data_IF_360274789996
#
_entry.id   IF_360274789996
#
_cell.length_a   1.000
_cell.length_b   1.000
_cell.length_c   1.000
_cell.angle_alpha   90.00
_cell.angle_beta   90.00
_cell.angle_gamma   90.00
#
_symmetry.space_group_name_H-M   'P 1'
#
loop_
_entity.id
_entity.type
_entity.pdbx_description
1 polymer ?
#
# COMPACT_ATOMS: atom_id res chain seq x y z
N UNK A 1 66.01 -31.45 42.16
CA UNK A 1 67.33 -31.05 41.71
C UNK A 1 67.37 -30.04 40.56
N UNK A 2 67.01 -29.04 40.45
CA UNK A 2 67.53 -28.27 39.82
C UNK A 2 66.50 -28.41 37.84
N UNK A 3 66.80 -27.18 36.99
CA UNK A 3 66.74 -26.17 37.35
C UNK A 3 65.60 -25.03 37.02
N UNK A 4 65.26 -24.16 37.67
CA UNK A 4 64.59 -22.77 37.00
C UNK A 4 65.19 -22.14 35.66
N UNK A 5 64.40 -21.88 34.49
CA UNK A 5 64.85 -20.80 33.62
C UNK A 5 63.63 -20.16 33.49
N UNK A 6 62.90 -18.50 33.25
CA UNK A 6 63.81 -17.70 33.21
C UNK A 6 63.10 -16.75 32.15
N UNK A 7 62.35 -15.73 32.60
CA UNK A 7 61.91 -14.05 31.90
C UNK A 7 62.13 -14.29 30.46
N UNK A 8 60.48 -12.93 30.42
CA UNK A 8 60.90 -12.40 28.98
C UNK A 8 60.80 -12.39 27.69
N UNK A 9 59.23 -12.05 27.06
CA UNK A 9 59.28 -11.31 25.96
C UNK A 9 57.81 -10.47 25.99
N UNK A 10 58.32 -9.29 25.95
CA UNK A 10 57.93 -8.07 25.25
C UNK A 10 56.20 -8.42 24.86
N UNK A 11 55.27 -7.84 25.44
CA UNK A 11 54.39 -6.85 24.75
C UNK A 11 54.62 -5.90 23.67
N UNK A 12 54.04 -6.38 22.63
CA UNK A 12 53.91 -5.44 21.47
C UNK A 12 52.97 -4.59 21.28
N UNK A 13 53.11 -3.12 21.60
CA UNK A 13 51.68 -2.33 21.36
C UNK A 13 51.75 -2.00 20.08
N UNK A 14 50.63 -2.41 19.17
CA UNK A 14 49.93 -2.17 17.96
C UNK A 14 49.77 -1.19 17.99
N UNK A 15 50.36 -0.04 16.97
CA UNK A 15 49.54 1.25 16.57
C UNK A 15 48.04 1.03 16.10
N UNK A 16 47.68 1.65 16.07
CA UNK A 16 46.26 1.91 15.09
C UNK A 16 46.34 2.31 13.76
N UNK A 17 46.28 1.58 13.08
CA UNK A 17 45.61 1.84 11.57
C UNK A 17 44.00 2.72 11.66
N UNK A 18 44.50 3.98 11.19
CA UNK A 18 42.82 4.14 10.44
C UNK A 18 42.15 3.59 9.48
N UNK A 19 41.25 3.30 9.52
CA UNK A 19 40.47 2.33 9.13
C UNK A 19 40.26 2.83 7.74
N UNK A 20 40.13 2.53 6.53
CA UNK A 20 40.39 3.29 5.09
C UNK A 20 38.70 3.61 5.34
N UNK A 21 38.31 5.04 4.79
CA UNK A 21 37.23 5.70 4.77
C UNK A 21 36.54 4.17 3.16
N UNK A 22 36.02 3.50 3.45
CA UNK A 22 35.17 2.96 2.29
C UNK A 22 34.00 4.39 1.96
N UNK A 23 34.40 4.58 0.51
CA UNK A 23 33.02 5.74 -0.31
C UNK A 23 32.14 4.32 -0.65
N UNK A 24 30.47 4.77 -0.34
CA UNK A 24 29.40 3.84 -0.37
C UNK A 24 29.16 3.89 -1.74
N UNK A 25 29.57 4.67 -3.44
CA UNK A 25 29.60 4.22 -4.72
C UNK A 25 30.81 3.34 -4.53
N UNK A 26 31.34 2.84 -3.65
CA UNK A 26 32.47 1.45 -4.21
C UNK A 26 31.64 0.14 -3.72
N UNK A 27 30.72 0.08 -3.04
CA UNK A 27 30.16 -1.18 -2.21
C UNK A 27 28.83 -1.67 -3.52
N UNK A 28 28.28 -0.57 -4.13
CA UNK A 28 27.30 -1.13 -4.88
C UNK A 28 27.90 -1.86 -6.03
N UNK A 29 28.97 -1.61 -6.89
CA UNK A 29 30.16 -1.67 -7.56
C UNK A 29 30.50 -3.08 -7.29
N UNK A 30 31.26 -3.47 -6.64
CA UNK A 30 31.63 -4.68 -5.76
C UNK A 30 30.60 -5.75 -5.55
N UNK A 31 29.54 -5.04 -5.04
CA UNK A 31 27.54 -6.02 -5.04
C UNK A 31 27.81 -6.49 -6.34
N UNK A 32 27.57 -5.35 -7.12
CA UNK A 32 27.23 -6.07 -8.73
C UNK A 32 28.69 -6.84 -9.64
N UNK A 33 29.76 -6.81 -9.04
CA UNK A 33 30.43 -7.73 -9.64
C UNK A 33 30.76 -9.16 -8.81
N UNK A 34 30.35 -9.03 -8.35
CA UNK A 34 30.31 -10.49 -7.24
C UNK A 34 29.25 -11.36 -7.60
N UNK A 35 27.81 -10.67 -7.98
CA UNK A 35 26.66 -11.20 -8.63
C UNK A 35 26.49 -11.25 -9.77
N UNK A 36 27.61 -11.00 -10.44
CA UNK A 36 28.01 -11.53 -11.71
C UNK A 36 28.77 -12.40 -12.09
N UNK A 37 29.88 -12.54 -11.15
CA UNK A 37 30.60 -13.89 -10.97
C UNK A 37 30.32 -14.79 -10.32
N UNK A 38 29.17 -14.58 -9.38
CA UNK A 38 28.21 -16.16 -8.64
C UNK A 38 27.60 -16.27 -9.84
N UNK A 39 27.02 -15.81 -10.92
CA UNK A 39 26.15 -16.38 -12.08
C UNK A 39 26.58 -17.38 -12.75
N UNK A 40 27.75 -16.56 -13.31
CA UNK A 40 28.40 -16.93 -14.10
C UNK A 40 29.23 -18.32 -14.38
N UNK A 41 29.77 -18.59 -12.79
CA UNK A 41 30.08 -19.53 -11.76
C UNK A 41 29.20 -20.66 -12.12
N UNK A 42 27.98 -20.51 -11.36
CA UNK A 42 26.63 -21.50 -11.30
C UNK A 42 26.07 -22.22 -12.92
N UNK A 43 27.14 -21.14 -13.62
CA UNK A 43 26.45 -21.82 -15.26
C UNK A 43 27.53 -22.47 -15.60
N UNK A 44 28.72 -22.86 -15.34
CA UNK A 44 29.74 -23.71 -15.57
C UNK A 44 30.11 -24.98 -14.78
N UNK A 45 29.84 -25.14 -14.09
CA UNK A 45 30.45 -26.00 -13.17
C UNK A 45 29.26 -27.02 -12.26
N UNK A 46 29.52 -28.30 -12.66
CA UNK A 46 28.84 -29.32 -12.16
C UNK A 46 29.79 -29.73 -10.64
N UNK A 47 30.67 -28.53 -10.15
CA UNK A 47 31.40 -28.95 -8.50
C UNK A 47 29.95 -28.43 -7.78
N UNK A 48 30.59 -29.19 -6.29
CA UNK A 48 29.55 -28.75 -5.16
C UNK A 48 30.29 -27.42 -4.90
N UNK A 49 29.31 -26.76 -4.53
CA UNK A 49 29.55 -25.13 -4.34
C UNK A 49 30.22 -25.82 -2.97
N UNK A 50 31.35 -24.60 -2.51
CA UNK A 50 31.75 -24.10 -1.57
C UNK A 50 30.83 -24.21 -0.15
N UNK A 51 30.67 -24.72 1.02
CA UNK A 51 30.37 -24.60 1.62
C UNK A 51 29.73 -23.44 2.36
N UNK A 52 30.89 -22.27 2.85
CA UNK A 52 31.35 -20.93 3.04
C UNK A 52 30.23 -20.55 2.16
N UNK A 53 29.94 -20.55 0.80
CA UNK A 53 29.10 -19.78 -0.44
C UNK A 53 27.77 -19.95 0.46
N UNK A 54 27.48 -21.13 0.41
CA UNK A 54 25.84 -21.27 0.69
C UNK A 54 25.50 -20.92 2.36
N UNK A 55 26.25 -20.63 3.02
CA UNK A 55 26.21 -19.77 4.21
C UNK A 55 25.39 -18.53 3.99
N UNK A 56 26.28 -17.81 2.76
CA UNK A 56 26.07 -16.73 2.93
C UNK A 56 24.51 -16.32 2.22
N UNK A 57 24.30 -17.19 0.71
CA UNK A 57 22.80 -17.10 0.46
C UNK A 57 22.18 -17.47 0.98
N UNK A 58 22.15 -17.88 2.28
CA UNK A 58 21.42 -18.48 2.96
C UNK A 58 20.84 -17.72 4.17
N UNK A 59 21.87 -16.39 4.55
CA UNK A 59 22.03 -15.35 5.55
C UNK A 59 21.49 -13.83 4.82
N UNK A 60 21.38 -14.00 3.41
CA UNK A 60 20.80 -13.00 2.75
C UNK A 60 19.55 -12.90 2.66
N UNK A 61 18.25 -13.48 3.02
CA UNK A 61 16.58 -13.90 3.21
C UNK A 61 16.73 -13.10 4.35
N UNK A 62 17.32 -12.97 5.71
CA UNK A 62 16.87 -12.79 6.83
C UNK A 62 16.37 -11.15 6.83
N UNK A 63 17.13 -10.30 6.09
CA UNK A 63 16.88 -9.15 6.30
C UNK A 63 15.80 -8.32 5.26
N UNK A 64 15.38 -9.66 4.24
CA UNK A 64 13.92 -8.93 3.43
C UNK A 64 13.51 -9.38 3.91
N UNK A 65 12.86 -10.32 4.72
CA UNK A 65 11.91 -10.43 5.38
C UNK A 65 10.70 -8.93 6.03
N UNK A 66 11.35 -8.76 6.98
CA UNK A 66 11.66 -7.43 7.88
C UNK A 66 10.57 -6.56 6.54
N UNK A 67 11.36 -6.57 5.22
CA UNK A 67 10.95 -5.29 4.18
C UNK A 67 10.06 -5.76 3.65
N UNK A 68 9.56 -6.83 3.54
CA UNK A 68 8.49 -7.30 2.46
C UNK A 68 7.40 -7.11 3.47
N UNK A 69 7.20 -7.34 4.55
CA UNK A 69 6.24 -7.36 5.86
C UNK A 69 6.01 -5.52 5.55
N UNK A 70 6.93 -4.72 5.61
CA UNK A 70 7.00 -3.38 5.74
C UNK A 70 5.77 -2.83 4.44
N UNK A 71 6.80 -3.58 3.40
CA UNK A 71 5.79 -3.23 2.02
C UNK A 71 4.53 -3.54 1.81
N UNK A 72 4.09 -5.05 3.04
CA UNK A 72 2.81 -5.12 3.41
C UNK A 72 2.10 -4.42 4.04
N UNK A 73 2.52 -3.50 4.94
CA UNK A 73 1.60 -2.54 6.32
C UNK A 73 1.30 -1.31 5.04
N UNK A 74 1.98 -0.88 4.52
CA UNK A 74 1.85 -0.13 3.74
C UNK A 74 0.41 -0.56 2.36
N UNK A 75 0.66 -1.66 1.34
CA UNK A 75 -0.30 -1.46 0.77
C UNK A 75 -1.77 -1.81 1.37
N UNK A 76 -2.04 -2.48 2.91
CA UNK A 76 -3.24 -2.74 3.65
C UNK A 76 -3.93 -1.19 3.57
N UNK A 77 -2.89 -0.54 4.21
CA UNK A 77 -3.29 1.43 4.56
C UNK A 77 -4.48 1.38 3.53
N UNK A 78 -4.26 1.59 1.89
CA UNK A 78 -5.22 2.37 1.04
C UNK A 78 -6.39 1.79 0.79
N UNK A 79 -6.55 0.46 0.77
CA UNK A 79 -8.00 -0.16 0.44
C UNK A 79 -8.81 0.28 2.07
N UNK A 80 -8.23 -0.10 3.32
CA UNK A 80 -9.06 0.67 4.24
C UNK A 80 -9.61 2.20 4.13
N UNK A 81 -8.23 2.86 3.78
CA UNK A 81 -8.82 4.26 3.61
C UNK A 81 -9.78 4.59 2.79
N UNK A 82 -10.10 3.59 1.76
CA UNK A 82 -11.29 3.88 0.78
C UNK A 82 -12.34 3.23 2.01
N UNK A 83 -12.77 2.11 2.84
CA UNK A 83 -13.49 1.68 3.32
C UNK A 83 -14.34 3.02 4.47
N UNK A 84 -12.91 3.46 5.01
CA UNK A 84 -13.32 4.24 5.80
C UNK A 84 -13.67 5.92 5.32
N UNK A 85 -13.27 5.91 4.28
CA UNK A 85 -14.56 7.05 3.39
C UNK A 85 -15.52 6.59 2.62
N UNK A 86 -15.81 5.31 2.56
CA UNK A 86 -17.28 5.13 1.60
C UNK A 86 -17.87 5.09 3.26
N UNK A 87 -17.54 4.64 4.50
CA UNK A 87 -18.34 4.92 5.89
C UNK A 87 -18.66 6.58 6.40
N UNK A 88 -17.59 7.34 5.90
CA UNK A 88 -18.07 8.64 6.33
C UNK A 88 -19.18 9.18 5.42
N UNK A 89 -18.65 8.75 4.02
CA UNK A 89 -19.56 9.76 3.44
C UNK A 89 -21.47 8.50 3.38
N UNK A 90 -21.31 7.49 3.73
CA UNK A 90 -22.58 6.59 3.88
C UNK A 90 -23.48 7.31 4.73
N UNK A 91 -22.90 7.77 5.87
CA UNK A 91 -23.06 8.23 7.38
C UNK A 91 -23.82 9.93 6.84
N UNK A 92 -22.72 10.55 6.33
CA UNK A 92 -23.18 11.56 5.63
C UNK A 92 -24.32 11.81 5.23
N UNK A 93 -24.31 11.01 4.11
CA UNK A 93 -25.60 11.24 3.06
C UNK A 93 -26.71 10.59 3.71
N UNK A 94 -26.61 9.04 4.41
CA UNK A 94 -27.90 8.84 4.94
C UNK A 94 -28.68 9.21 5.88
N UNK A 95 -27.69 9.68 6.75
CA UNK A 95 -27.96 10.38 7.92
C UNK A 95 -28.05 11.89 8.51
N UNK A 96 -28.05 12.52 7.17
CA UNK A 96 -27.80 13.80 6.80
C UNK A 96 -28.52 14.71 7.94
N UNK A 97 -29.64 14.59 8.39
CA UNK A 97 -30.13 15.42 9.63
C UNK A 97 -29.84 15.17 10.83
N UNK A 98 -28.82 14.28 11.25
CA UNK A 98 -28.10 14.45 12.36
C UNK A 98 -26.51 15.25 12.10
N UNK A 99 -26.77 16.14 13.05
CA UNK A 99 -24.96 17.08 13.15
C UNK A 99 -24.00 16.76 13.23
N UNK A 100 -23.78 15.57 13.88
CA UNK A 100 -22.53 14.85 14.61
C UNK A 100 -21.93 14.65 13.48
N UNK A 101 -22.29 13.86 12.40
CA UNK A 101 -22.18 13.65 10.92
C UNK A 101 -21.60 14.51 10.22
N UNK A 102 -21.68 15.81 10.20
CA UNK A 102 -20.95 16.56 9.95
C UNK A 102 -20.27 17.24 9.92
N UNK A 103 -19.52 17.25 11.63
CA UNK A 103 -18.78 17.29 12.16
C UNK A 103 -17.16 17.01 11.97
N UNK A 104 -16.09 18.02 12.19
CA UNK A 104 -14.97 17.95 11.82
C UNK A 104 -14.40 16.67 12.92
N UNK A 105 -15.11 16.34 14.00
CA UNK A 105 -14.35 14.66 15.02
C UNK A 105 -14.97 13.70 14.19
N UNK A 106 -16.14 13.31 13.36
CA UNK A 106 -16.50 12.33 13.36
C UNK A 106 -15.43 12.11 12.18
N UNK A 107 -14.99 13.00 11.15
CA UNK A 107 -13.86 12.66 10.40
C UNK A 107 -12.55 11.88 11.24
N UNK A 108 -12.04 12.42 12.65
CA UNK A 108 -11.27 11.69 13.14
C UNK A 108 -11.60 10.73 13.36
N UNK A 109 -12.60 10.26 14.07
CA UNK A 109 -13.36 8.82 14.53
C UNK A 109 -13.25 7.64 13.29
N UNK A 110 -13.63 8.18 12.65
CA UNK A 110 -13.40 7.63 11.13
C UNK A 110 -11.97 6.95 10.99
N UNK A 111 -10.68 8.17 10.96
CA UNK A 111 -9.58 7.80 10.59
C UNK A 111 -8.82 7.08 12.04
N UNK A 112 -9.38 7.10 13.51
CA UNK A 112 -8.66 6.62 14.42
C UNK A 112 -9.25 5.22 14.13
N UNK A 113 -10.84 4.42 14.35
CA UNK A 113 -11.34 2.83 13.89
C UNK A 113 -10.40 2.81 12.57
N UNK A 114 -9.95 3.07 11.80
CA UNK A 114 -9.56 2.51 10.37
C UNK A 114 -7.89 2.09 10.92
N UNK A 115 -7.39 3.09 12.00
CA UNK A 115 -6.13 2.28 12.37
C UNK A 115 -5.86 1.39 13.02
N UNK A 116 -7.33 1.40 14.10
CA UNK A 116 -7.09 0.62 14.84
C UNK A 116 -7.76 -0.82 14.49
N UNK A 117 -8.53 -1.11 13.44
CA UNK A 117 -8.95 -1.88 12.61
C UNK A 117 -7.92 -2.33 11.74
N UNK A 118 -6.76 -1.60 11.24
CA UNK A 118 -5.50 -1.45 10.10
C UNK A 118 -4.66 -2.40 11.35
N UNK A 119 -4.17 -2.12 12.32
CA UNK A 119 -3.28 -2.56 13.57
C UNK A 119 -3.76 -3.61 13.91
N UNK A 120 -5.19 -4.31 14.39
CA UNK A 120 -5.70 -5.33 14.57
C UNK A 120 -5.70 -6.51 13.34
N UNK A 121 -5.70 -6.19 11.97
CA UNK A 121 -5.83 -7.07 11.30
C UNK A 121 -4.15 -6.93 10.54
N UNK A 122 -3.04 -6.32 11.49
CA UNK A 122 -1.87 -6.76 11.31
C UNK A 122 -0.88 -7.97 12.25
N UNK A 123 -2.10 -8.00 13.48
CA UNK A 123 -1.45 -8.71 14.41
C UNK A 123 -1.12 -10.55 14.05
N UNK A 124 -1.81 -10.80 13.10
CA UNK A 124 -1.40 -12.12 12.76
C UNK A 124 0.20 -12.35 12.13
N UNK A 125 0.95 -11.15 11.49
CA UNK A 125 1.91 -11.10 10.79
C UNK A 125 2.54 -11.22 11.93
N UNK A 126 2.86 -10.13 13.03
CA UNK A 126 3.35 -9.86 14.19
C UNK A 126 3.63 -11.70 15.14
N UNK A 127 2.57 -12.06 15.23
CA UNK A 127 2.65 -13.14 15.94
C UNK A 127 3.40 -14.84 14.93
N UNK A 128 3.35 -14.59 13.78
CA UNK A 128 3.83 -15.43 12.97
C UNK A 128 5.78 -15.08 12.72
N UNK A 129 6.13 -14.16 13.17
CA UNK A 129 7.38 -13.85 13.20
C UNK A 129 7.97 -14.10 14.28
N UNK A 130 7.89 -14.85 15.66
CA UNK A 130 7.88 -15.00 16.76
C UNK A 130 8.03 -16.75 16.87
N UNK A 131 7.34 -17.41 15.75
CA UNK A 131 7.20 -18.69 15.54
C UNK A 131 7.90 -19.20 14.28
N UNK A 132 8.93 -19.35 14.21
CA UNK A 132 9.90 -19.38 13.08
C UNK A 132 10.12 -21.14 12.46
N UNK A 133 9.29 -21.98 13.31
CA UNK A 133 9.23 -23.01 13.17
C UNK A 133 8.18 -23.45 12.37
N UNK A 134 7.03 -22.90 12.24
CA UNK A 134 6.02 -23.26 11.75
C UNK A 134 5.57 -23.01 10.17
N UNK A 135 5.40 -24.04 9.09
CA UNK A 135 5.75 -23.77 7.64
C UNK A 135 4.48 -23.18 6.83
N UNK A 136 3.74 -22.15 7.25
CA UNK A 136 2.45 -21.53 6.86
C UNK A 136 2.31 -20.63 5.99
N UNK A 137 3.24 -20.49 5.28
CA UNK A 137 3.74 -19.61 3.80
C UNK A 137 2.40 -19.26 3.30
N UNK A 138 1.59 -20.56 2.94
CA UNK A 138 0.55 -20.59 1.95
C UNK A 138 -0.34 -19.95 2.52
N UNK A 139 -0.99 -20.39 4.07
CA UNK A 139 -2.14 -19.02 4.69
C UNK A 139 -1.94 -18.13 4.57
N UNK A 140 -0.77 -17.11 5.00
CA UNK A 140 -0.01 -15.66 4.77
C UNK A 140 -0.90 -15.51 3.63
N UNK A 141 -0.32 -16.03 2.63
CA UNK A 141 -1.05 -14.95 1.30
C UNK A 141 -2.46 -15.60 1.04
N UNK A 142 -3.34 -16.27 1.25
CA UNK A 142 -4.56 -16.28 1.48
C UNK A 142 -4.96 -15.11 2.44
N UNK A 143 -4.81 -15.08 3.81
CA UNK A 143 -5.29 -14.33 4.50
C UNK A 143 -4.69 -12.60 4.21
N UNK A 144 -3.45 -12.58 3.41
CA UNK A 144 -3.30 -11.09 2.46
C UNK A 144 -4.01 -10.92 1.97
N UNK A 145 -4.59 -11.75 0.69
CA UNK A 145 -5.43 -11.63 -0.22
C UNK A 145 -6.82 -11.22 0.11
N UNK A 146 -7.49 -12.02 1.16
CA UNK A 146 -8.85 -11.50 2.12
C UNK A 146 -8.96 -10.73 2.26
N UNK A 147 -7.96 -9.91 3.29
CA UNK A 147 -7.92 -8.68 4.34
C UNK A 147 -7.66 -7.49 3.48
N UNK A 148 -6.54 -7.68 2.39
CA UNK A 148 -6.24 -6.66 1.57
C UNK A 148 -7.32 -6.35 0.43
N UNK A 149 -7.86 -7.20 0.15
CA UNK A 149 -8.77 -7.65 -1.23
C UNK A 149 -10.03 -7.84 -1.23
N UNK A 150 -10.68 -8.83 -0.70
CA UNK A 150 -12.00 -9.20 -0.52
C UNK A 150 -12.66 -8.58 0.80
N UNK A 151 -12.42 -7.91 1.64
CA UNK A 151 -13.07 -8.06 3.06
C UNK A 151 -12.98 -6.27 2.41
N UNK A 152 -11.97 -5.49 2.10
CA UNK A 152 -12.40 -4.16 1.92
C UNK A 152 -13.38 -3.79 0.48
N UNK A 153 -13.07 -4.24 -0.24
CA UNK A 153 -14.19 -4.61 -1.54
C UNK A 153 -15.13 -4.94 -1.29
N UNK A 154 -15.68 -5.96 -0.39
CA UNK A 154 -17.02 -6.68 0.14
C UNK A 154 -17.53 -5.35 0.51
N UNK A 155 -17.44 -4.93 1.65
CA UNK A 155 -17.33 -3.14 2.64
C UNK A 155 -18.12 -2.12 1.60
N UNK A 156 -16.99 -1.81 0.45
CA UNK A 156 -17.39 -1.25 -0.16
C UNK A 156 -17.97 -1.11 -0.87
N UNK A 157 -17.96 -2.33 -1.98
CA UNK A 157 -19.41 -2.68 -2.77
C UNK A 157 -20.28 -2.49 -2.31
N UNK A 158 -21.03 -3.05 -0.88
CA UNK A 158 -22.06 -3.00 0.26
C UNK A 158 -22.74 -1.66 0.50
N UNK A 159 -21.66 -0.77 1.09
CA UNK A 159 -21.89 0.31 0.86
C UNK A 159 -22.29 1.29 -0.19
N UNK A 160 -21.58 1.52 -1.14
CA UNK A 160 -21.93 1.97 -2.57
C UNK A 160 -23.13 1.53 -2.99
N UNK A 161 -23.58 0.63 -2.95
CA UNK A 161 -25.01 0.32 -3.83
C UNK A 161 -25.88 0.51 -2.13
N UNK A 162 -25.74 0.77 -0.92
CA UNK A 162 -26.58 1.17 -0.29
C UNK A 162 -26.80 2.82 -0.57
N UNK A 163 -25.61 3.58 -0.84
CA UNK A 163 -25.49 5.42 -1.01
C UNK A 163 -26.67 5.35 -2.14
N UNK A 164 -25.74 4.38 -3.55
CA UNK A 164 -26.61 4.59 -4.57
C UNK A 164 -27.78 4.07 -5.10
N UNK A 165 -28.71 3.40 -4.29
CA UNK A 165 -30.38 3.13 -4.07
C UNK A 165 -30.71 3.99 -2.86
N UNK A 166 -30.04 4.98 -2.11
CA UNK A 166 -30.85 5.93 -0.95
C UNK A 166 -30.56 7.41 -2.08
N UNK A 167 -29.27 7.40 -2.54
CA UNK A 167 -29.85 8.83 -3.70
C UNK A 167 -30.43 8.80 -4.68
N UNK A 168 -30.81 7.37 -5.57
CA UNK A 168 -31.73 6.92 -6.49
C UNK A 168 -33.42 7.52 -5.72
N UNK A 169 -33.38 6.81 -4.17
CA UNK A 169 -34.92 6.99 -4.12
C UNK A 169 -34.98 8.44 -3.26
N UNK A 170 -33.93 9.47 -3.15
CA UNK A 170 -34.10 10.85 -2.75
C UNK A 170 -34.14 11.71 -4.36
N UNK A 171 -33.23 11.01 -5.37
CA UNK A 171 -34.17 12.21 -6.30
C UNK A 171 -35.28 11.62 -7.13
N UNK A 172 -36.00 10.64 -7.00
CA UNK A 172 -37.24 10.26 -7.13
C UNK A 172 -38.42 11.36 -6.68
N UNK A 173 -38.13 11.55 -5.52
CA UNK A 173 -38.98 12.16 -4.08
C UNK A 173 -39.30 13.21 -5.23
N UNK A 174 -38.31 13.88 -5.95
CA UNK A 174 -38.50 15.49 -6.47
C UNK A 174 -39.03 15.75 -7.54
N UNK A 175 -39.41 15.29 -8.08
CA UNK A 175 -40.56 15.10 -9.33
C UNK A 175 -41.64 14.23 -9.08
N UNK A 176 -42.97 14.54 -8.94
CA UNK A 176 -43.64 15.92 -9.33
C UNK A 176 -44.09 16.34 -8.21
N UNK A 177 -44.29 18.05 -8.31
CA UNK A 177 -45.74 18.63 -8.00
C UNK A 177 -44.93 20.26 -9.05
N UNK A 178 -44.66 20.22 -10.36
CA UNK A 178 -44.84 21.22 -11.01
C UNK A 178 -46.34 21.00 -11.76
N UNK A 179 -47.28 21.81 -10.49
CA UNK A 179 -48.40 22.18 -10.92
C UNK A 179 -48.99 23.56 -10.52
N UNK A 180 -48.94 23.47 -9.20
CA UNK A 180 -49.40 24.96 -8.10
C UNK A 180 -48.59 25.52 -7.30
N UNK A 181 -48.42 26.55 -7.32
CA UNK A 181 -47.30 27.27 -6.09
C UNK A 181 -46.49 27.66 -6.42
N UNK A 182 -45.79 29.38 -7.57
CA UNK A 182 -45.11 30.27 -7.02
C UNK A 182 -44.83 30.54 -5.77
N UNK A 183 -43.97 29.85 -5.37
CA UNK A 183 -43.38 29.99 -4.04
C UNK A 183 -41.91 29.90 -3.93
N UNK A 184 -41.46 31.13 -3.93
CA UNK A 184 -40.05 31.52 -4.71
C UNK A 184 -39.25 30.90 -3.97
N UNK A 185 -37.65 30.46 -4.24
CA UNK A 185 -36.45 31.10 -3.09
C UNK A 185 -35.53 30.06 -2.82
N UNK A 186 -36.35 29.05 -2.39
CA UNK A 186 -35.71 28.25 -1.40
C UNK A 186 -35.11 26.85 -1.96
N UNK A 187 -36.07 26.21 -2.72
CA UNK A 187 -36.01 25.03 -3.75
C UNK A 187 -35.15 24.96 -4.69
N UNK A 188 -33.96 25.97 -4.89
CA UNK A 188 -32.87 25.60 -5.68
C UNK A 188 -31.67 24.89 -5.05
N UNK A 189 -31.27 24.94 -3.91
CA UNK A 189 -30.42 24.83 -3.46
C UNK A 189 -30.20 23.10 -3.05
N UNK A 190 -31.36 22.12 -2.90
CA UNK A 190 -31.47 21.38 -3.13
C UNK A 190 -30.81 20.50 -3.75
N UNK A 191 -31.39 20.71 -5.55
CA UNK A 191 -30.92 20.07 -6.22
C UNK A 191 -29.57 20.01 -6.90
N UNK A 192 -28.57 21.51 -6.09
CA UNK A 192 -27.43 21.35 -6.57
C UNK A 192 -26.49 20.34 -6.11
N UNK A 193 -27.14 20.37 -4.60
CA UNK A 193 -26.27 19.04 -3.30
C UNK A 193 -26.42 17.79 -4.18
N UNK A 194 -27.38 16.99 -4.65
CA UNK A 194 -27.71 15.70 -5.64
C UNK A 194 -26.40 15.84 -6.42
N UNK A 195 -26.45 16.56 -7.45
CA UNK A 195 -25.72 16.35 -8.60
C UNK A 195 -23.99 16.41 -8.33
N UNK A 196 -23.61 16.87 -7.13
CA UNK A 196 -22.35 16.96 -6.66
C UNK A 196 -21.93 15.48 -5.42
N UNK A 197 -22.63 15.27 -5.34
CA UNK A 197 -22.87 13.79 -4.28
C UNK A 197 -22.84 12.62 -5.05
N UNK A 198 -23.12 12.64 -6.11
CA UNK A 198 -23.41 11.65 -7.40
C UNK A 198 -21.99 11.99 -8.02
N UNK A 199 -21.46 12.99 -8.20
CA UNK A 199 -20.49 13.28 -8.94
C UNK A 199 -19.11 12.66 -8.46
N UNK A 200 -18.71 12.63 -6.98
CA UNK A 200 -18.37 11.90 -6.19
C UNK A 200 -18.11 11.36 -5.61
N UNK A 201 -20.06 10.25 -5.72
CA UNK A 201 -19.97 9.09 -6.09
C UNK A 201 -19.25 8.47 -6.83
N UNK A 202 -19.38 8.42 -8.08
CA UNK A 202 -18.77 8.05 -9.38
C UNK A 202 -17.39 7.92 -9.24
N UNK A 203 -16.82 9.03 -8.65
CA UNK A 203 -15.02 9.00 -8.46
C UNK A 203 -14.30 8.25 -7.78
N UNK A 204 -15.48 7.87 -6.44
CA UNK A 204 -15.45 6.74 -5.64
C UNK A 204 -15.16 5.90 -6.13
N UNK A 205 -16.24 5.19 -6.75
CA UNK A 205 -16.59 4.13 -7.69
C UNK A 205 -15.52 3.71 -8.31
N UNK A 206 -14.87 4.59 -9.29
CA UNK A 206 -13.70 4.19 -10.33
C UNK A 206 -12.73 4.33 -9.48
N UNK A 207 -12.41 5.26 -8.71
CA UNK A 207 -11.01 5.44 -8.35
C UNK A 207 -10.61 3.42 -7.62
N UNK A 208 -12.11 3.17 -6.74
CA UNK A 208 -11.71 1.80 -6.56
C UNK A 208 -11.70 0.81 -6.88
N UNK A 209 -12.30 0.60 -8.30
CA UNK A 209 -12.47 -0.58 -9.14
C UNK A 209 -11.15 -0.48 -9.90
N UNK A 210 -10.24 0.91 -10.37
CA UNK A 210 -9.42 1.17 -10.11
C UNK A 210 -8.15 0.33 -9.65
N UNK A 211 -8.23 0.62 -8.60
CA UNK A 211 -7.17 0.17 -7.19
C UNK A 211 -7.49 -1.69 -7.37
N UNK A 212 -8.88 -1.77 -7.73
CA UNK A 212 -9.17 -3.95 -7.39
C UNK A 212 -8.30 -4.34 -8.86
N UNK A 213 -8.35 -3.44 -9.78
CA UNK A 213 -8.44 -4.23 -10.76
C UNK A 213 -6.79 -4.14 -11.22
N UNK A 214 -5.44 -3.17 -10.63
CA UNK A 214 -4.49 -2.92 -10.48
C UNK A 214 -3.40 -3.91 -10.10
N UNK A 215 -3.94 -4.30 -8.61
CA UNK A 215 -3.52 -4.38 -6.89
C UNK A 215 -4.18 -6.57 -6.61
N UNK A 216 -5.32 -6.47 -7.58
CA UNK A 216 -5.23 -8.09 -7.45
C UNK A 216 -4.99 -9.08 -8.16
N UNK A 217 -4.01 -8.90 -9.33
CA UNK A 217 -3.16 -9.94 -10.28
C UNK A 217 -2.03 -9.44 -9.31
N UNK A 218 -1.41 -8.67 -8.87
CA UNK A 218 -0.02 -8.82 -8.26
C UNK A 218 -0.75 -9.94 -6.79
N UNK A 219 -1.44 -9.54 -6.38
CA UNK A 219 -1.68 -10.24 -4.75
C UNK A 219 -1.90 -11.81 -5.20
N UNK A 220 -2.48 -11.59 -6.24
CA UNK A 220 -2.92 -13.38 -6.72
C UNK A 220 -1.67 -14.22 -6.92
N UNK A 221 -1.41 -13.07 -7.87
CA UNK A 221 0.18 -13.73 -8.68
C UNK A 221 1.10 -14.61 -7.41
N UNK A 222 1.22 -13.18 -6.24
CA UNK A 222 2.12 -13.45 -5.28
C UNK A 222 1.49 -14.41 -4.12
N UNK A 223 0.21 -14.63 -4.39
CA UNK A 223 -0.45 -15.60 -3.29
C UNK A 223 -0.13 -17.46 -4.49
N UNK A 224 0.06 -17.36 -5.82
CA UNK A 224 0.02 -18.66 -6.70
C UNK A 224 1.71 -19.04 -6.55
N UNK A 225 2.65 -18.22 -6.85
CA UNK A 225 3.95 -18.43 -6.88
C UNK A 225 4.18 -19.21 -6.12
N UNK A 226 3.89 -18.91 -4.58
CA UNK A 226 4.24 -19.82 -3.25
C UNK A 226 3.91 -21.28 -3.59
N UNK A 227 2.71 -21.85 -4.62
CA UNK A 227 2.37 -22.92 -4.64
C UNK A 227 3.02 -23.43 -5.95
N UNK A 228 2.71 -22.86 -7.23
CA UNK A 228 3.35 -22.79 -8.41
C UNK A 228 4.77 -22.24 -8.68
N UNK A 229 5.64 -22.68 -9.35
CA UNK A 229 6.59 -21.31 -9.98
C UNK A 229 5.86 -20.80 -11.23
N UNK A 230 5.60 -19.48 -11.25
CA UNK A 230 4.87 -18.53 -12.51
C UNK A 230 5.74 -18.37 -13.09
N UNK A 231 5.77 -17.91 -14.33
CA UNK A 231 7.09 -17.22 -15.81
C UNK A 231 6.96 -15.87 -15.19
N UNK A 232 7.99 -15.27 -15.00
CA UNK A 232 8.43 -14.09 -15.18
C UNK A 232 8.36 -12.73 -15.61
N UNK A 233 7.43 -13.12 -17.08
CA UNK A 233 7.31 -12.28 -17.79
C UNK A 233 5.45 -12.08 -17.08
N UNK A 234 4.59 -12.59 -16.80
CA UNK A 234 3.65 -12.58 -16.35
C UNK A 234 3.71 -11.52 -14.80
N UNK A 235 4.21 -12.14 -13.79
CA UNK A 235 4.97 -11.24 -13.01
C UNK A 235 5.42 -9.59 -12.99
N UNK A 236 6.55 -10.13 -14.07
CA UNK A 236 6.30 -8.23 -14.45
C UNK A 236 5.28 -7.74 -14.78
N UNK A 237 4.39 -8.52 -16.25
CA UNK A 237 3.44 -7.69 -16.07
C UNK A 237 2.22 -7.17 -15.60
N UNK A 238 1.89 -7.90 -14.11
CA UNK A 238 1.18 -7.84 -13.14
C UNK A 238 2.22 -6.81 -12.26
N UNK A 239 3.04 -6.63 -11.96
CA UNK A 239 3.79 -5.44 -11.52
C UNK A 239 3.31 -3.88 -12.56
N UNK A 240 3.49 -4.18 -13.76
CA UNK A 240 3.22 -2.91 -14.51
C UNK A 240 2.01 -2.21 -14.73
N UNK A 241 1.00 -3.65 -14.89
CA UNK A 241 -0.59 -2.94 -14.79
C UNK A 241 -0.49 -2.47 -13.41
N UNK A 242 -0.37 -2.59 -11.82
CA UNK A 242 -0.56 -2.28 -10.87
C UNK A 242 -0.02 -0.66 -11.12
N UNK A 243 0.99 -0.36 -11.43
CA UNK A 243 1.98 0.92 -11.72
C UNK A 243 0.92 2.05 -12.91
N UNK A 244 0.38 1.30 -14.14
CA UNK A 244 -0.74 2.10 -15.06
C UNK A 244 -2.18 2.18 -13.81
N UNK A 245 -2.01 1.09 -13.27
CA UNK A 245 -3.91 1.62 -12.44
C UNK A 245 -3.31 2.82 -11.51
N UNK A 246 -2.19 2.43 -10.14
CA UNK A 246 -1.90 3.72 -9.86
C UNK A 246 -1.76 4.94 -10.66
N UNK A 247 -1.03 5.32 -11.66
CA UNK A 247 -0.83 6.39 -12.19
C UNK A 247 -2.05 6.83 -12.57
N UNK A 248 -3.29 5.99 -13.64
CA UNK A 248 -4.63 6.40 -13.89
C UNK A 248 -5.16 6.76 -12.14
N UNK A 249 -5.18 6.35 -11.38
CA UNK A 249 -5.88 6.86 -9.87
C UNK A 249 -5.14 8.23 -9.96
N UNK A 250 -3.58 8.52 -9.59
CA UNK A 250 -3.26 10.01 -9.61
C UNK A 250 -3.97 10.76 -10.40
N UNK A 251 -3.65 10.53 -11.79
CA UNK A 251 -4.51 11.56 -12.90
C UNK A 251 -5.90 11.90 -12.77
N UNK A 252 -6.65 10.71 -12.10
CA UNK A 252 -7.85 11.03 -11.57
C UNK A 252 -8.10 12.10 -10.48
N UNK A 253 -7.33 11.81 -9.54
CA UNK A 253 -7.60 12.45 -8.30
C UNK A 253 -6.70 14.07 -8.99
N UNK A 254 -5.67 14.38 -9.68
CA UNK A 254 -5.56 15.48 -10.14
C UNK A 254 -6.93 16.39 -11.13
N UNK A 255 -7.60 15.65 -11.91
CA UNK A 255 -8.43 16.25 -12.30
C UNK A 255 -9.44 16.70 -11.10
N UNK A 256 -10.08 15.86 -10.96
CA UNK A 256 -10.86 15.86 -9.94
C UNK A 256 -10.86 17.13 -9.25
N UNK A 257 -9.67 16.87 -8.03
CA UNK A 257 -9.39 18.35 -7.30
C UNK A 257 -9.17 19.39 -8.07
N UNK A 258 -9.74 20.26 -7.43
CA UNK A 258 -9.77 21.64 -7.95
C UNK A 258 -9.05 22.78 -7.71
N UNK A 259 -9.00 22.12 -6.40
CA UNK A 259 -8.15 23.23 -5.81
C UNK A 259 -6.69 22.84 -5.84
N UNK A 260 -6.22 21.77 -5.97
CA UNK A 260 -5.03 21.41 -6.42
C UNK A 260 -4.27 21.88 -8.28
N UNK A 261 -5.71 21.55 -9.08
CA UNK A 261 -5.61 21.99 -10.12
C UNK A 261 -5.27 23.46 -10.06
N UNK A 262 -6.04 24.58 -9.67
CA UNK A 262 -5.72 25.71 -8.95
C UNK A 262 -4.97 26.29 -8.60
N UNK A 263 -3.64 25.69 -8.00
CA UNK A 263 -2.52 25.89 -7.24
C UNK A 263 -1.19 25.56 -8.25
N UNK A 264 -1.55 24.07 -9.21
CA UNK A 264 -0.44 24.12 -9.90
C UNK A 264 -0.78 24.79 -11.31
N UNK A 265 -2.20 25.35 -11.57
CA UNK A 265 -2.21 26.16 -12.73
C UNK A 265 -1.57 27.95 -12.35
N UNK A 266 -2.05 28.39 -10.91
CA UNK A 266 -1.72 29.27 -10.17
C UNK A 266 0.03 29.40 -10.54
N UNK A 267 0.69 28.89 -9.81
CA UNK A 267 2.15 28.25 -9.83
C UNK A 267 2.69 28.26 -11.39
N UNK A 268 2.40 27.56 -12.45
CA UNK A 268 3.17 28.01 -13.44
C UNK A 268 2.90 29.01 -14.19
N UNK A 269 1.52 29.51 -14.34
CA UNK A 269 1.06 31.10 -14.67
C UNK A 269 2.34 31.97 -14.15
N UNK A 270 2.41 31.99 -12.65
CA UNK A 270 3.50 32.67 -12.26
C UNK A 270 5.41 32.32 -12.74
N UNK A 271 5.54 31.33 -12.72
CA UNK A 271 6.65 31.33 -13.44
C UNK A 271 6.52 31.54 -15.00
N UNK A 272 5.76 31.50 -15.41
CA UNK A 272 5.93 31.89 -17.13
C UNK A 272 5.32 33.68 -17.32
N UNK A 273 5.17 34.63 -16.20
CA UNK A 273 5.29 35.50 -16.70
C UNK A 273 6.41 36.48 -15.39
N UNK A 274 7.26 35.94 -15.47
CA UNK A 274 8.90 36.71 -15.37
C UNK A 274 9.54 36.04 -16.27
#
# INVERSE_FOLDING_TARGET
MYPEAGDDQMYGTTKDEPWPKCSPASLRDQATILIRRTIHWKQRSSLPVPQHIQYIIDDFPSGLKPLLHFHFHKNIQIPFAFVAFTVHRFCVIVYHTKALFKTKQWVVICILTQWIAQFVISLPFVFEYYDDCTSNTVWMGFYTLITAVILPSSINMILNIYIFIHVRKSSLRVRPSRLNTITNGINHQQSRISRRDISLLKQMIFTFTMFIIGWTPALVINTVDVMIFVNFDVQMASVYLSVICLLAVIINLFIYNHEIRRYLFDSIRRCFHC
#
